data_IF_886585881384
#
_entry.id   IF_886585881384
#
_cell.length_a   1.000
_cell.length_b   1.000
_cell.length_c   1.000
_cell.angle_alpha   90.00
_cell.angle_beta   90.00
_cell.angle_gamma   90.00
#
_symmetry.space_group_name_H-M   'P 1'
#
loop_
_entity.id
_entity.type
_entity.pdbx_description
1 polymer ?
#
# COMPACT_ATOMS: atom_id res chain seq x y z
N UNK A 1 13.76 -27.60 -2.81
CA UNK A 1 12.76 -27.45 -1.66
C UNK A 1 11.66 -27.81 -1.61
N UNK A 2 10.73 -27.93 -0.46
CA UNK A 2 9.40 -27.54 -0.18
C UNK A 2 8.43 -26.53 0.37
N UNK A 3 7.18 -26.48 -0.36
CA UNK A 3 6.28 -24.98 0.57
C UNK A 3 5.21 -26.02 1.07
N UNK A 4 5.63 -25.27 2.53
CA UNK A 4 4.92 -25.93 3.52
C UNK A 4 3.50 -25.07 3.69
N UNK A 5 2.87 -24.06 3.15
CA UNK A 5 1.50 -23.36 2.79
C UNK A 5 1.27 -22.75 4.31
N UNK A 6 2.64 -22.39 5.43
CA UNK A 6 2.38 -21.73 6.44
C UNK A 6 3.03 -20.28 5.94
N UNK A 7 2.56 -19.22 6.48
CA UNK A 7 2.90 -18.09 6.33
C UNK A 7 3.93 -17.45 7.42
N UNK A 8 5.03 -17.08 7.31
CA UNK A 8 6.21 -16.47 8.19
C UNK A 8 5.16 -15.15 9.01
N UNK A 9 5.11 -15.57 10.13
CA UNK A 9 4.06 -14.30 10.90
C UNK A 9 2.53 -14.38 10.03
N UNK A 10 2.07 -12.83 10.38
CA UNK A 10 0.84 -12.24 9.52
C UNK A 10 0.28 -12.45 8.86
N UNK A 11 -0.50 -12.63 7.94
CA UNK A 11 -1.38 -12.36 6.88
C UNK A 11 -0.88 -10.79 6.48
N UNK A 12 0.20 -10.21 5.56
CA UNK A 12 0.30 -9.38 5.20
C UNK A 12 -0.88 -8.22 4.16
N UNK A 13 -1.85 -7.91 4.57
CA UNK A 13 -2.96 -6.90 4.31
C UNK A 13 -3.51 -6.01 5.52
N UNK A 14 -3.89 -4.88 4.35
CA UNK A 14 -4.77 -4.04 5.75
C UNK A 14 -3.84 -3.29 6.95
N UNK A 15 -4.34 -3.33 7.72
CA UNK A 15 -3.14 -2.67 8.53
C UNK A 15 -1.83 -3.68 8.77
N UNK A 16 -1.76 -4.34 8.39
CA UNK A 16 -0.79 -5.06 8.57
C UNK A 16 0.44 -4.75 7.64
N UNK A 17 -0.49 -4.52 6.26
CA UNK A 17 1.01 -3.50 5.87
C UNK A 17 1.59 -1.99 6.11
N UNK A 18 0.99 -1.77 6.60
CA UNK A 18 1.47 -0.61 7.71
C UNK A 18 2.29 -0.69 8.88
N UNK A 19 2.21 -1.83 9.72
CA UNK A 19 2.76 -2.33 10.68
C UNK A 19 4.50 -2.68 10.34
N UNK A 20 4.30 -3.13 9.13
CA UNK A 20 5.81 -3.44 8.26
C UNK A 20 5.98 -2.71 7.60
N UNK A 21 5.56 -1.62 6.70
CA UNK A 21 6.07 -0.71 6.66
C UNK A 21 7.03 0.33 7.50
N UNK A 22 6.02 0.68 8.65
CA UNK A 22 6.15 1.69 9.74
C UNK A 22 7.94 0.26 10.10
N UNK A 23 7.75 -0.92 10.43
CA UNK A 23 8.83 -1.59 10.59
C UNK A 23 9.90 -1.26 10.25
N UNK A 24 10.01 -1.48 8.75
CA UNK A 24 11.03 -1.08 7.84
C UNK A 24 11.09 0.31 8.06
N UNK A 25 10.69 1.46 7.53
CA UNK A 25 10.98 2.27 8.29
C UNK A 25 11.43 3.29 9.31
N UNK A 26 11.30 2.37 10.14
CA UNK A 26 12.01 2.68 11.56
C UNK A 26 13.38 2.26 11.84
N UNK A 27 13.56 1.58 10.93
CA UNK A 27 15.16 1.41 10.22
C UNK A 27 16.50 2.38 9.83
N UNK A 28 15.48 3.20 8.99
CA UNK A 28 15.99 3.85 8.13
C UNK A 28 16.30 5.10 9.45
N UNK A 29 17.92 5.72 9.30
CA UNK A 29 17.95 7.03 10.38
C UNK A 29 17.56 7.95 9.50
N UNK A 30 17.14 9.69 10.78
CA UNK A 30 16.68 10.65 10.49
C UNK A 30 15.55 10.84 10.48
N UNK A 31 14.66 11.63 9.50
CA UNK A 31 13.32 12.15 9.37
C UNK A 31 12.45 11.10 8.94
N UNK A 32 12.80 10.23 8.58
CA UNK A 32 12.37 9.10 7.66
C UNK A 32 11.79 9.52 5.71
N UNK A 33 11.95 8.50 5.13
CA UNK A 33 11.96 9.11 3.56
C UNK A 33 10.32 9.38 3.97
N UNK A 34 10.24 10.18 1.98
CA UNK A 34 9.01 10.35 2.01
C UNK A 34 8.31 9.00 1.00
N UNK A 35 6.96 9.00 1.33
CA UNK A 35 6.47 7.31 0.84
C UNK A 35 5.42 7.93 -0.44
N UNK A 36 5.39 7.22 -1.31
CA UNK A 36 4.50 6.68 -2.18
C UNK A 36 4.00 5.62 -2.06
N UNK A 37 2.91 5.49 -2.02
CA UNK A 37 2.12 3.99 -2.39
C UNK A 37 1.00 3.66 -3.50
N UNK A 38 1.07 2.68 -3.78
CA UNK A 38 0.40 2.45 -5.13
C UNK A 38 -0.65 0.66 -4.95
N UNK A 39 -1.61 1.05 -4.70
CA UNK A 39 -2.56 -0.28 -5.09
C UNK A 39 -3.49 -0.60 -5.40
N UNK A 40 -4.66 -1.63 -5.57
CA UNK A 40 -5.70 -1.59 -6.80
C UNK A 40 -6.70 -2.04 -5.74
N UNK A 41 -6.60 -2.47 -4.31
CA UNK A 41 -7.87 -3.19 -3.67
C UNK A 41 -8.29 -2.77 -2.35
N UNK A 42 -9.33 -3.34 -1.47
CA UNK A 42 -9.82 -2.71 -0.36
C UNK A 42 -8.35 -3.29 0.59
N UNK A 43 -7.16 -4.31 0.37
CA UNK A 43 -6.45 -4.48 1.51
C UNK A 43 -5.22 -3.29 1.67
N UNK A 44 -5.43 -2.34 0.33
CA UNK A 44 -4.72 -1.57 0.62
C UNK A 44 -4.88 -0.28 1.22
N UNK A 45 -6.17 0.21 1.64
CA UNK A 45 -6.77 1.38 2.52
C UNK A 45 -5.58 2.13 2.81
N UNK A 46 -5.54 1.41 4.16
CA UNK A 46 -4.52 1.47 5.29
C UNK A 46 -3.03 1.94 4.95
N UNK A 47 -2.71 1.16 3.95
CA UNK A 47 -1.23 1.53 3.41
C UNK A 47 -1.35 3.01 2.41
N UNK A 48 -2.18 3.38 1.72
CA UNK A 48 -2.62 4.11 0.91
C UNK A 48 -2.80 5.40 2.02
N UNK A 49 -3.36 5.13 2.56
CA UNK A 49 -3.92 6.51 3.78
C UNK A 49 -2.34 6.77 4.69
N UNK A 50 -1.61 5.90 4.43
CA UNK A 50 -0.49 5.59 5.57
C UNK A 50 0.54 6.32 4.83
N UNK A 51 0.43 7.04 3.52
CA UNK A 51 1.90 7.21 2.52
C UNK A 51 1.42 8.70 2.80
N UNK A 52 2.47 9.14 2.20
CA UNK A 52 2.56 11.02 1.71
C UNK A 52 1.69 11.04 0.74
N UNK A 53 1.86 9.77 -0.35
CA UNK A 53 0.95 10.23 -1.63
C UNK A 53 0.63 8.48 -1.67
N UNK A 54 -0.78 8.54 -2.04
CA UNK A 54 -1.56 6.98 -1.76
C UNK A 54 -1.97 7.41 -3.14
N UNK A 55 -1.82 6.45 -3.93
CA UNK A 55 -2.46 6.50 -5.34
C UNK A 55 -3.21 4.88 -5.60
N UNK A 56 -5.19 4.78 -5.89
CA UNK A 56 -5.91 3.66 -6.55
C UNK A 56 -5.10 3.34 -7.94
N UNK A 57 -4.54 2.55 -8.15
CA UNK A 57 -4.49 2.46 -9.64
C UNK A 57 -5.59 0.87 -10.24
N UNK A 58 -6.61 1.65 -10.92
CA UNK A 58 -7.32 0.78 -11.69
C UNK A 58 -8.00 -0.29 -10.88
N UNK A 59 -9.04 0.66 -9.97
CA UNK A 59 -9.29 -0.37 -8.42
C UNK A 59 -10.19 -1.82 -9.09
N UNK A 60 -9.90 -2.82 -8.54
CA UNK A 60 -11.05 -3.86 -9.17
C UNK A 60 -12.25 -3.68 -8.46
N UNK A 61 -12.89 -2.63 -7.66
CA UNK A 61 -14.55 -2.39 -6.73
C UNK A 61 -14.09 -0.79 -7.02
N UNK A 62 -14.77 -0.03 -6.53
CA UNK A 62 -14.53 1.62 -6.06
C UNK A 62 -14.51 1.11 -4.34
N UNK A 63 -12.92 2.37 -4.01
CA UNK A 63 -12.72 2.41 -2.75
C UNK A 63 -13.49 3.70 -2.14
N UNK A 64 -14.45 3.57 -1.34
CA UNK A 64 -14.83 5.01 -0.55
C UNK A 64 -13.89 6.00 -0.10
N UNK A 65 -13.94 7.13 -0.31
CA UNK A 65 -13.50 8.35 0.48
C UNK A 65 -12.10 8.36 0.16
N UNK A 66 -11.65 7.64 -1.02
CA UNK A 66 -10.03 7.57 -1.86
C UNK A 66 -10.56 8.03 -3.30
N UNK A 67 -9.82 9.28 -3.44
CA UNK A 67 -10.16 10.13 -5.10
C UNK A 67 -9.19 9.32 -6.17
N UNK A 68 -10.25 8.69 -7.08
CA UNK A 68 -8.94 8.19 -8.02
C UNK A 68 -8.10 9.73 -8.64
N UNK A 69 -6.71 9.20 -8.80
CA UNK A 69 -5.86 10.05 -9.32
C UNK A 69 -6.35 10.05 -10.78
N UNK A 70 -6.81 10.86 -11.22
CA UNK A 70 -7.10 11.23 -12.39
C UNK A 70 -6.19 11.07 -13.48
N UNK A 71 -6.34 9.63 -14.34
CA UNK A 71 -5.24 9.28 -14.89
C UNK A 71 -5.20 10.35 -16.24
N UNK A 72 -4.15 10.73 -16.36
CA UNK A 72 -3.37 11.51 -17.77
C UNK A 72 -3.88 10.65 -19.24
N UNK A 73 -5.28 11.31 -19.30
CA UNK A 73 -5.65 10.52 -20.29
C UNK A 73 -4.81 11.09 -21.84
N UNK A 74 -3.79 10.03 -22.09
CA UNK A 74 -3.32 10.12 -22.83
C UNK A 74 -3.77 9.61 -23.75
N UNK A 75 -3.82 10.96 -24.99
CA UNK A 75 -4.61 10.53 -26.12
C UNK A 75 -4.10 10.49 -27.14
N UNK A 76 -4.12 8.99 -27.73
CA UNK A 76 -3.82 8.20 -29.08
C UNK A 76 -2.52 7.39 -28.94
#
# INVERSE_FOLDING_TARGET
GRLTGRLAGRNCRGPEKVARLDTWLGAAAGDGPYVYAYGDSDGDRELLARADVGVLVRPRRPLPGLSLADGDGGSR
#
